data_IF_210684659902
#
_entry.id   IF_210684659902
#
_cell.length_a   1.000
_cell.length_b   1.000
_cell.length_c   1.000
_cell.angle_alpha   90.00
_cell.angle_beta   90.00
_cell.angle_gamma   90.00
#
_symmetry.space_group_name_H-M   'P 1'
#
loop_
_entity.id
_entity.type
_entity.pdbx_description
1 polymer ?
#
# COMPACT_ATOMS: atom_id res chain seq x y z
N UNK A 1 0.12 19.16 -25.71
CA UNK A 1 -0.86 19.85 -25.01
C UNK A 1 -1.85 18.44 -24.82
N UNK A 2 -2.65 19.32 -23.78
CA UNK A 2 -4.38 18.55 -23.48
C UNK A 2 -5.09 18.69 -23.83
N UNK A 3 -6.21 17.63 -24.62
CA UNK A 3 -7.38 18.09 -25.56
C UNK A 3 -8.25 19.52 -24.95
N UNK A 4 -8.26 19.58 -23.29
CA UNK A 4 -9.35 20.74 -22.94
C UNK A 4 -8.09 22.14 -23.19
N UNK A 5 -6.72 21.78 -23.02
CA UNK A 5 -6.10 23.14 -23.70
C UNK A 5 -6.37 23.68 -25.14
N UNK A 6 -6.69 23.01 -25.79
CA UNK A 6 -7.22 23.16 -27.18
C UNK A 6 -8.74 23.47 -26.99
N UNK A 7 -9.78 23.29 -26.41
CA UNK A 7 -11.07 23.29 -26.90
C UNK A 7 -11.35 24.19 -25.58
N UNK A 8 -10.40 24.59 -24.81
CA UNK A 8 -11.08 25.95 -23.81
C UNK A 8 -10.88 27.37 -24.43
N UNK A 9 -12.47 27.65 -25.02
CA UNK A 9 -12.78 28.87 -24.99
C UNK A 9 -13.59 29.40 -24.27
N UNK A 10 -13.38 29.25 -22.98
CA UNK A 10 -14.14 29.38 -21.54
C UNK A 10 -13.55 30.64 -21.23
N UNK A 11 -14.16 31.71 -21.24
CA UNK A 11 -13.52 32.84 -20.21
C UNK A 11 -14.42 32.98 -18.98
N UNK A 12 -13.46 33.44 -18.04
CA UNK A 12 -14.90 33.46 -16.47
C UNK A 12 -15.56 34.52 -16.95
N UNK A 13 -15.92 34.79 -16.10
CA UNK A 13 -17.10 36.04 -15.68
C UNK A 13 -16.76 37.40 -16.40
N UNK A 14 -15.48 37.25 -15.68
CA UNK A 14 -14.74 39.01 -16.26
C UNK A 14 -13.80 38.95 -17.51
N UNK A 15 -14.25 37.79 -18.35
CA UNK A 15 -13.36 37.82 -19.46
C UNK A 15 -12.02 37.26 -19.71
N UNK A 16 -11.65 36.85 -18.53
CA UNK A 16 -10.08 36.41 -18.36
C UNK A 16 -9.81 34.50 -18.61
N UNK A 17 -9.54 34.28 -19.77
CA UNK A 17 -9.55 32.60 -20.37
C UNK A 17 -8.89 31.86 -19.22
N UNK A 18 -9.80 30.80 -18.83
CA UNK A 18 -10.10 29.86 -17.87
C UNK A 18 -8.50 28.95 -18.09
N UNK A 19 -7.45 28.98 -17.32
CA UNK A 19 -6.61 28.60 -16.89
C UNK A 19 -6.68 27.17 -16.74
N UNK A 20 -5.65 26.62 -17.84
CA UNK A 20 -6.01 25.09 -17.82
C UNK A 20 -5.65 24.52 -16.28
N UNK A 21 -6.41 23.95 -16.08
CA UNK A 21 -5.89 23.16 -14.08
C UNK A 21 -5.28 21.65 -13.81
N UNK A 22 -5.10 21.62 -12.98
CA UNK A 22 -4.82 20.30 -12.71
C UNK A 22 -4.69 19.20 -13.57
N UNK A 23 -5.90 19.12 -14.23
CA UNK A 23 -5.97 17.57 -14.84
C UNK A 23 -5.15 17.78 -16.24
N UNK A 24 -4.50 19.17 -16.20
CA UNK A 24 -3.65 19.39 -17.49
C UNK A 24 -2.37 18.87 -17.62
N UNK A 25 -2.16 18.76 -16.18
CA UNK A 25 -0.84 18.68 -15.42
C UNK A 25 -0.48 16.88 -15.32
N UNK A 26 -1.74 16.38 -15.40
CA UNK A 26 -1.51 15.31 -15.08
C UNK A 26 -1.35 14.29 -16.73
N UNK A 27 -2.27 15.22 -17.66
CA UNK A 27 -2.12 14.47 -18.99
C UNK A 27 -0.18 14.96 -19.63
N UNK A 28 -0.03 16.36 -19.10
CA UNK A 28 1.81 16.35 -19.09
C UNK A 28 2.27 15.19 -18.36
N UNK A 29 2.43 14.96 -17.82
CA UNK A 29 2.84 13.69 -17.14
C UNK A 29 2.96 12.37 -17.44
N UNK A 30 1.34 12.02 -18.14
CA UNK A 30 1.31 10.76 -19.19
C UNK A 30 2.25 11.09 -20.03
N UNK A 31 2.11 11.92 -20.97
CA UNK A 31 2.85 12.06 -22.24
C UNK A 31 4.05 12.07 -21.77
N UNK A 32 4.91 12.52 -20.61
CA UNK A 32 6.53 12.25 -20.09
C UNK A 32 6.25 10.64 -19.77
N UNK A 33 5.78 10.42 -19.04
CA UNK A 33 5.51 8.68 -18.54
C UNK A 33 5.86 7.54 -20.22
N UNK A 34 4.72 7.94 -20.93
CA UNK A 34 4.98 7.01 -22.70
C UNK A 34 6.37 7.24 -22.84
N UNK A 35 6.45 8.75 -22.75
CA UNK A 35 7.93 9.27 -23.70
C UNK A 35 9.21 8.28 -23.21
N UNK A 36 9.28 8.15 -21.73
CA UNK A 36 10.35 7.44 -20.90
C UNK A 36 10.25 5.58 -21.41
N UNK A 37 8.99 5.49 -21.85
CA UNK A 37 8.72 3.75 -21.62
C UNK A 37 9.01 3.52 -23.46
N UNK A 38 8.57 4.59 -24.20
CA UNK A 38 8.66 4.07 -25.73
C UNK A 38 9.90 5.14 -27.07
N UNK A 39 10.13 6.01 -25.97
CA UNK A 39 10.99 6.49 -26.41
C UNK A 39 10.84 7.77 -27.45
N UNK A 40 9.48 8.08 -27.60
CA UNK A 40 8.47 8.74 -28.68
C UNK A 40 7.08 9.33 -27.66
N UNK A 41 6.92 10.72 -27.83
CA UNK A 41 5.52 10.97 -26.91
C UNK A 41 4.08 10.25 -27.98
N UNK A 42 3.25 9.84 -27.47
CA UNK A 42 1.99 9.51 -27.62
C UNK A 42 1.35 9.46 -29.20
N UNK A 43 1.47 11.23 -29.38
CA UNK A 43 1.28 11.67 -30.77
C UNK A 43 2.37 11.85 -31.78
N UNK A 44 3.55 11.19 -31.50
CA UNK A 44 4.86 11.83 -32.49
C UNK A 44 4.61 11.51 -33.89
N UNK A 45 3.68 10.52 -34.40
CA UNK A 45 3.68 10.28 -35.97
C UNK A 45 3.03 11.40 -36.56
N UNK A 46 2.19 11.83 -35.66
CA UNK A 46 1.75 13.55 -36.66
C UNK A 46 2.70 14.55 -36.01
N UNK A 47 3.16 14.69 -37.43
CA UNK A 47 4.30 15.63 -37.85
C UNK A 47 3.41 16.85 -38.22
N UNK A 48 2.73 17.49 -38.27
CA UNK A 48 2.07 18.80 -38.10
C UNK A 48 1.16 19.24 -36.82
N UNK A 49 1.80 20.45 -36.64
CA UNK A 49 0.55 20.81 -35.58
C UNK A 49 -1.29 20.28 -35.77
N UNK A 50 -1.26 20.69 -36.74
CA UNK A 50 -2.67 20.80 -37.18
C UNK A 50 -3.29 19.36 -37.20
N UNK A 51 -2.56 18.29 -37.56
CA UNK A 51 -2.45 17.00 -37.45
C UNK A 51 -2.80 16.07 -35.86
N UNK A 52 -1.53 16.79 -35.11
CA UNK A 52 -2.10 16.59 -33.76
C UNK A 52 -2.85 17.66 -33.18
N UNK A 53 -3.18 18.42 -33.45
CA UNK A 53 -4.87 19.33 -32.59
C UNK A 53 -5.91 18.13 -33.05
N UNK A 54 -6.27 17.94 -34.50
CA UNK A 54 -6.86 16.90 -34.83
C UNK A 54 -7.40 15.88 -34.04
N UNK A 55 -5.97 14.99 -33.72
CA UNK A 55 -6.04 13.68 -33.15
C UNK A 55 -6.14 13.65 -31.59
N UNK A 56 -5.79 14.79 -31.13
CA UNK A 56 -5.55 14.94 -29.80
C UNK A 56 -7.17 15.42 -29.23
N UNK A 57 -7.86 15.98 -29.89
CA UNK A 57 -9.37 16.79 -29.56
C UNK A 57 -10.14 15.72 -29.89
N UNK A 58 -10.13 14.55 -31.20
CA UNK A 58 -11.02 13.71 -31.10
C UNK A 58 -11.05 12.67 -29.63
N UNK A 59 -12.59 12.73 -29.14
CA UNK A 59 -12.80 11.89 -28.45
C UNK A 59 -12.99 10.48 -28.63
N UNK A 60 -12.75 9.70 -29.69
CA UNK A 60 -12.70 8.85 -30.89
C UNK A 60 -11.36 8.15 -30.65
N UNK A 61 -10.27 9.43 -30.73
CA UNK A 61 -8.67 8.57 -31.03
C UNK A 61 -8.41 8.22 -29.51
N UNK A 62 -8.32 6.65 -30.15
CA UNK A 62 -7.48 6.08 -29.02
C UNK A 62 -5.48 6.06 -28.99
N UNK A 63 -5.07 6.76 -27.83
CA UNK A 63 -3.78 6.18 -27.95
C UNK A 63 -3.52 4.88 -28.24
N UNK A 64 -2.44 4.84 -29.11
CA UNK A 64 -1.63 2.88 -29.49
C UNK A 64 -0.91 3.32 -28.22
N UNK A 65 -0.79 2.05 -27.33
CA UNK A 65 -0.04 1.90 -26.09
C UNK A 65 0.54 0.32 -27.20
N UNK A 66 2.38 0.22 -26.82
CA UNK A 66 3.37 -0.60 -26.98
C UNK A 66 3.26 -1.86 -26.00
N UNK A 67 3.93 -2.87 -26.35
CA UNK A 67 3.96 -4.15 -25.23
C UNK A 67 4.93 -3.74 -23.89
N UNK A 68 4.18 -3.48 -23.12
CA UNK A 68 5.00 -3.36 -21.86
C UNK A 68 5.17 -4.13 -20.70
N UNK A 69 6.54 -4.43 -20.10
CA UNK A 69 6.62 -5.57 -19.24
C UNK A 69 5.61 -5.35 -17.80
N UNK A 70 5.59 -4.25 -17.40
CA UNK A 70 5.10 -3.91 -16.24
C UNK A 70 3.39 -3.78 -16.23
N UNK A 71 2.49 -4.60 -15.93
CA UNK A 71 0.86 -3.80 -16.82
C UNK A 71 0.34 -2.61 -16.13
N UNK A 72 0.77 -2.71 -14.49
CA UNK A 72 0.68 -1.30 -13.84
C UNK A 72 1.26 0.22 -14.08
N UNK A 73 2.34 -0.21 -15.00
CA UNK A 73 2.56 0.90 -15.64
C UNK A 73 2.20 1.21 -16.99
N UNK A 74 1.34 0.37 -17.17
CA UNK A 74 0.13 0.67 -18.57
C UNK A 74 -0.84 1.47 -18.43
N UNK A 75 -1.39 0.65 -17.19
CA UNK A 75 -2.43 1.23 -16.47
C UNK A 75 -2.32 2.26 -16.11
N UNK A 76 -1.35 3.12 -15.16
CA UNK A 76 -1.21 4.29 -15.04
C UNK A 76 -0.88 5.22 -16.00
N UNK A 77 -0.64 4.82 -16.70
CA UNK A 77 -0.21 5.73 -18.28
C UNK A 77 -1.51 5.83 -18.52
N UNK A 78 -2.81 4.92 -18.97
CA UNK A 78 -3.84 5.16 -19.36
C UNK A 78 -4.83 6.13 -18.19
N UNK A 79 -4.40 6.20 -17.69
CA UNK A 79 -5.34 6.66 -16.13
C UNK A 79 -5.21 8.17 -16.22
N UNK A 80 -3.37 8.52 -16.74
CA UNK A 80 -3.19 9.94 -16.84
C UNK A 80 -3.56 10.58 -18.37
N UNK A 81 -3.65 9.52 -19.22
CA UNK A 81 -3.68 10.65 -20.47
C UNK A 81 -5.21 9.57 -21.16
N UNK A 82 -6.32 9.50 -20.05
CA UNK A 82 -7.87 9.54 -20.19
C UNK A 82 -7.90 11.11 -21.18
N UNK A 83 -8.91 11.01 -22.19
CA UNK A 83 -9.15 12.38 -23.07
C UNK A 83 -9.98 13.14 -22.24
N UNK A 84 -11.24 12.24 -21.20
CA UNK A 84 -11.80 13.54 -20.90
C UNK A 84 -11.08 13.81 -19.58
N UNK A 85 -11.20 14.67 -19.08
CA UNK A 85 -10.54 15.58 -18.20
C UNK A 85 -11.19 15.28 -16.46
N UNK A 86 -12.87 14.82 -16.77
CA UNK A 86 -13.21 14.19 -15.15
C UNK A 86 -12.95 12.76 -15.09
N UNK A 87 -12.66 12.23 -16.43
CA UNK A 87 -12.80 11.11 -16.21
C UNK A 87 -11.01 10.49 -15.62
N UNK A 88 -10.25 11.50 -15.83
CA UNK A 88 -8.68 11.45 -16.09
C UNK A 88 -8.33 11.49 -14.02
N UNK A 89 -7.33 10.88 -13.59
CA UNK A 89 -7.30 10.45 -12.45
C UNK A 89 -6.39 11.95 -12.11
N UNK A 90 -6.59 12.28 -10.60
CA UNK A 90 -5.79 13.20 -9.82
C UNK A 90 -4.45 12.84 -8.96
N UNK A 91 -3.64 13.41 -8.77
CA UNK A 91 -2.91 13.02 -7.97
C UNK A 91 -2.67 12.51 -6.51
N UNK A 92 -3.75 12.53 -5.53
CA UNK A 92 -4.63 11.59 -4.93
C UNK A 92 -4.44 10.01 -5.08
N UNK A 93 -5.18 10.19 -6.41
CA UNK A 93 -5.58 8.63 -6.68
C UNK A 93 -4.29 8.00 -7.44
N UNK A 94 -3.35 8.85 -8.38
CA UNK A 94 -2.06 8.01 -8.80
C UNK A 94 -1.41 7.70 -7.97
N UNK A 95 -0.70 8.40 -6.72
CA UNK A 95 -0.22 8.17 -5.75
C UNK A 95 -0.64 6.87 -4.90
N UNK A 96 -1.73 6.58 -5.07
CA UNK A 96 -1.91 4.73 -4.50
C UNK A 96 -2.03 3.70 -5.36
N UNK A 97 -1.76 3.94 -6.49
CA UNK A 97 -1.44 3.14 -7.56
C UNK A 97 -0.70 2.31 -7.75
N UNK A 98 -0.93 0.87 -8.07
CA UNK A 98 -0.47 -0.11 -7.35
C UNK A 98 1.16 -0.37 -8.29
N UNK A 99 1.33 0.75 -9.11
CA UNK A 99 2.50 0.66 -9.79
C UNK A 99 3.58 1.75 -8.80
N UNK A 100 3.19 2.89 -7.93
CA UNK A 100 3.75 3.14 -6.93
C UNK A 100 3.95 2.85 -5.60
N UNK A 101 2.46 2.16 -5.31
CA UNK A 101 1.96 1.46 -3.79
C UNK A 101 2.37 0.09 -4.29
N UNK A 102 3.34 -0.85 -4.80
CA UNK A 102 2.92 -2.33 -5.06
C UNK A 102 2.14 -2.75 -3.54
N UNK A 103 1.37 -4.09 -4.18
CA UNK A 103 0.68 -4.51 -3.08
C UNK A 103 2.00 -5.17 -2.43
N UNK A 104 2.12 -5.87 -0.68
CA UNK A 104 3.16 -6.32 -0.35
C UNK A 104 2.59 -7.91 -0.37
N UNK A 105 3.72 -8.82 -1.08
CA UNK A 105 2.99 -10.11 -1.37
C UNK A 105 2.73 -10.44 0.36
N UNK A 106 2.01 -11.50 0.42
CA UNK A 106 1.76 -12.43 1.44
C UNK A 106 2.45 -13.02 2.05
N UNK A 107 3.77 -13.34 1.64
CA UNK A 107 4.19 -13.71 1.57
C UNK A 107 5.65 -13.43 2.98
N UNK A 108 5.39 -12.22 3.24
CA UNK A 108 5.79 -11.36 4.68
C UNK A 108 4.83 -11.73 5.81
N UNK A 109 3.82 -12.33 5.60
CA UNK A 109 2.92 -12.74 6.73
C UNK A 109 3.30 -14.19 7.30
N UNK A 110 4.37 -14.73 6.88
CA UNK A 110 4.99 -16.21 7.59
C UNK A 110 5.83 -15.82 8.85
N UNK A 111 6.02 -14.80 8.93
CA UNK A 111 6.96 -13.90 10.37
C UNK A 111 5.74 -13.50 11.61
N UNK A 112 4.08 -13.87 11.28
CA UNK A 112 3.85 -13.52 12.14
C UNK A 112 2.90 -15.47 12.34
N UNK A 113 3.47 -16.30 11.74
CA UNK A 113 3.57 -17.87 12.29
C UNK A 113 4.24 -18.00 13.14
N UNK A 114 6.04 -17.65 12.56
CA UNK A 114 6.88 -17.94 12.90
C UNK A 114 6.93 -17.37 14.21
N UNK A 115 6.53 -16.45 15.20
CA UNK A 115 6.97 -15.54 16.26
C UNK A 115 5.59 -16.17 17.14
N UNK A 116 5.33 -17.41 17.49
CA UNK A 116 4.58 -18.00 17.71
C UNK A 116 4.58 -19.43 18.04
N UNK A 117 5.60 -20.03 17.09
CA UNK A 117 6.33 -21.10 17.43
C UNK A 117 6.91 -21.88 18.40
N UNK A 118 7.51 -20.83 18.56
CA UNK A 118 8.08 -20.79 20.05
C UNK A 118 7.21 -20.90 21.46
N UNK A 119 5.95 -20.22 21.46
CA UNK A 119 5.60 -20.40 22.44
C UNK A 119 4.58 -21.71 22.36
N UNK A 120 4.04 -22.10 21.19
CA UNK A 120 3.61 -22.95 20.90
C UNK A 120 3.68 -24.36 21.25
N UNK A 121 5.47 -24.76 21.18
CA UNK A 121 6.19 -25.39 21.65
C UNK A 121 6.32 -25.52 23.28
N UNK A 122 6.36 -24.57 24.03
CA UNK A 122 6.13 -24.30 25.30
C UNK A 122 4.95 -24.91 25.81
N UNK A 123 3.61 -24.69 25.05
CA UNK A 123 2.35 -24.87 25.42
C UNK A 123 2.56 -26.27 25.37
N UNK A 124 2.70 -27.06 24.04
CA UNK A 124 2.66 -28.36 23.83
C UNK A 124 3.65 -29.25 24.86
N UNK A 125 4.52 -28.54 25.75
CA UNK A 125 4.89 -29.61 26.40
C UNK A 125 4.74 -29.16 27.49
N UNK A 126 4.20 -28.48 27.78
CA UNK A 126 3.36 -28.28 28.67
C UNK A 126 1.74 -28.25 29.29
N UNK A 127 1.62 -29.33 28.46
CA UNK A 127 0.03 -29.70 28.36
C UNK A 127 -0.44 -30.22 29.35
N UNK A 128 0.22 -30.76 30.69
CA UNK A 128 -0.27 -31.05 31.79
C UNK A 128 -0.41 -30.00 32.96
N UNK A 129 -0.18 -28.57 32.41
CA UNK A 129 -0.16 -27.33 33.51
C UNK A 129 -0.86 -26.42 32.95
N UNK A 130 -2.16 -26.28 33.31
CA UNK A 130 -3.21 -25.61 32.40
C UNK A 130 -2.76 -24.35 32.72
N UNK A 131 -2.19 -23.90 34.03
CA UNK A 131 -1.67 -22.47 33.99
C UNK A 131 -0.58 -21.75 33.03
N UNK A 132 0.43 -22.80 33.01
CA UNK A 132 1.48 -22.51 31.97
C UNK A 132 1.25 -22.36 30.81
N UNK A 133 0.22 -23.30 30.07
CA UNK A 133 -0.62 -22.58 28.62
C UNK A 133 -1.54 -21.65 28.64
N UNK A 134 -2.02 -20.97 29.60
CA UNK A 134 -3.01 -19.83 29.44
C UNK A 134 -2.06 -18.62 29.68
N UNK A 135 -0.67 -19.43 30.18
CA UNK A 135 -0.10 -17.68 30.23
C UNK A 135 0.57 -18.08 28.78
N UNK A 136 0.92 -19.12 27.89
CA UNK A 136 1.39 -19.15 26.23
C UNK A 136 0.26 -18.26 25.47
N UNK A 137 -1.06 -18.78 25.56
CA UNK A 137 -2.16 -17.92 24.80
C UNK A 137 -1.85 -16.73 24.82
N UNK A 138 -2.15 -16.19 26.24
CA UNK A 138 -2.30 -14.87 26.67
C UNK A 138 -0.81 -14.06 25.82
N UNK A 139 -0.07 -14.22 25.97
CA UNK A 139 1.38 -13.71 25.41
C UNK A 139 1.14 -14.27 24.17
N UNK A 140 1.04 -15.03 23.27
CA UNK A 140 0.51 -14.92 21.82
C UNK A 140 -0.61 -14.04 21.76
N UNK A 141 -1.83 -14.01 21.99
CA UNK A 141 -2.50 -12.86 22.33
C UNK A 141 -1.76 -11.42 21.98
N UNK A 142 -1.04 -11.02 22.80
CA UNK A 142 -0.54 -9.94 22.73
C UNK A 142 0.32 -9.73 22.00
N UNK A 143 1.19 -10.72 21.02
CA UNK A 143 1.81 -11.05 20.04
C UNK A 143 1.15 -11.02 18.88
N UNK A 144 -0.20 -11.54 18.72
CA UNK A 144 -0.97 -11.08 17.52
C UNK A 144 -1.59 -10.03 16.96
N UNK A 145 -1.65 -9.33 18.06
CA UNK A 145 -2.40 -7.77 17.61
C UNK A 145 -1.15 -6.35 17.77
N UNK A 146 -0.82 -6.24 16.65
CA UNK A 146 -1.42 -4.73 16.22
C UNK A 146 -1.50 -4.58 15.08
N UNK A 147 -2.39 -3.44 14.82
CA UNK A 147 -2.93 -3.16 12.78
C UNK A 147 -4.03 -3.79 12.53
N UNK A 148 -5.21 -2.84 13.43
CA UNK A 148 -6.47 -2.69 12.57
C UNK A 148 -5.87 -1.87 11.11
N UNK A 149 -6.43 -2.17 9.64
CA UNK A 149 -5.79 -1.85 8.86
C UNK A 149 -7.31 -0.57 9.00
N UNK A 150 -6.05 0.60 8.28
CA UNK A 150 -6.56 1.91 7.28
C UNK A 150 -6.48 2.98 8.32
N UNK A 151 -5.86 3.50 7.83
CA UNK A 151 -5.73 5.16 8.10
C UNK A 151 -5.92 6.39 9.56
N UNK A 152 -5.30 5.75 10.46
CA UNK A 152 -5.02 7.01 11.82
C UNK A 152 -3.77 6.23 12.58
N UNK A 153 -2.68 5.96 11.91
CA UNK A 153 -1.00 6.06 12.37
C UNK A 153 -0.58 7.69 13.10
N UNK A 154 -1.20 8.36 13.81
CA UNK A 154 -0.86 9.30 14.47
C UNK A 154 -0.71 8.50 16.07
N UNK A 155 0.69 8.25 16.11
CA UNK A 155 0.75 7.56 17.43
C UNK A 155 0.29 6.65 18.22
N UNK A 156 0.14 5.05 18.15
CA UNK A 156 0.03 4.52 19.37
C UNK A 156 1.18 5.68 20.42
N UNK A 157 0.43 5.53 21.20
CA UNK A 157 1.43 6.84 22.34
C UNK A 157 2.94 5.85 22.89
N UNK A 158 3.35 6.60 23.22
CA UNK A 158 4.22 5.74 24.08
C UNK A 158 4.40 5.63 25.09
N UNK A 159 3.40 5.73 26.02
CA UNK A 159 3.21 4.83 26.64
C UNK A 159 1.41 3.52 26.79
N UNK A 160 1.41 3.51 25.69
CA UNK A 160 0.73 2.84 25.11
C UNK A 160 1.62 1.42 24.88
N UNK A 161 2.93 1.74 24.48
CA UNK A 161 4.02 0.98 24.03
C UNK A 161 4.72 0.01 24.77
N UNK A 162 4.76 0.96 26.14
CA UNK A 162 5.36 0.88 27.14
C UNK A 162 4.36 0.10 28.08
N UNK A 163 3.15 0.50 28.39
CA UNK A 163 1.71 -0.60 28.99
C UNK A 163 2.34 -2.00 28.16
N UNK A 164 2.03 -2.00 27.07
CA UNK A 164 2.27 -3.40 26.12
C UNK A 164 4.11 -4.02 26.46
N UNK A 165 4.72 -3.66 26.68
CA UNK A 165 6.09 -4.19 27.12
C UNK A 165 6.18 -4.62 28.43
N UNK A 166 5.45 -3.86 29.28
CA UNK A 166 5.14 -3.96 30.79
C UNK A 166 4.40 -5.13 30.96
N UNK A 167 3.15 -5.46 30.44
CA UNK A 167 2.30 -6.82 30.28
C UNK A 167 2.98 -7.85 29.55
N UNK A 168 4.08 -7.64 28.52
CA UNK A 168 4.61 -8.96 28.10
C UNK A 168 5.91 -9.51 28.73
N UNK A 169 6.53 -8.55 29.31
CA UNK A 169 7.79 -8.72 30.78
C UNK A 169 6.89 -9.69 31.82
N UNK A 170 5.87 -9.26 32.29
CA UNK A 170 5.09 -9.84 33.09
C UNK A 170 4.54 -11.03 33.27
N UNK A 171 4.20 -11.42 31.98
CA UNK A 171 3.76 -12.90 31.49
C UNK A 171 4.90 -13.67 31.14
N UNK A 172 5.85 -13.26 30.37
CA UNK A 172 7.31 -14.12 30.46
C UNK A 172 8.03 -14.55 31.97
N UNK A 173 7.90 -13.65 32.60
CA UNK A 173 8.29 -13.88 34.19
C UNK A 173 7.46 -14.85 34.56
N UNK A 174 6.32 -14.52 34.81
CA UNK A 174 4.93 -15.79 35.34
C UNK A 174 5.26 -16.90 34.46
N UNK A 175 5.16 -17.42 33.08
CA UNK A 175 5.55 -18.67 32.79
C UNK A 175 6.93 -19.27 33.05
N UNK A 176 7.91 -18.23 32.95
CA UNK A 176 9.33 -18.60 33.71
C UNK A 176 9.22 -19.64 34.75
N UNK A 177 8.89 -18.85 36.12
CA UNK A 177 8.71 -19.05 37.13
C UNK A 177 7.77 -20.28 37.79
N UNK A 178 6.76 -20.45 36.46
CA UNK A 178 5.72 -21.78 36.58
C UNK A 178 6.92 -23.68 35.82
N UNK A 179 7.34 -22.81 34.54
CA UNK A 179 8.06 -24.17 34.13
C UNK A 179 9.13 -23.92 34.90
N UNK A 180 10.05 -23.58 36.08
CA UNK A 180 10.69 -23.99 37.13
C UNK A 180 10.44 -24.52 38.58
N UNK A 181 9.33 -24.48 38.31
CA UNK A 181 8.58 -25.26 39.72
C UNK A 181 8.35 -26.61 39.21
N UNK A 182 7.51 -26.81 37.76
CA UNK A 182 7.17 -28.09 37.30
C UNK A 182 8.43 -28.66 37.17
N UNK A 183 9.56 -28.44 36.71
CA UNK A 183 11.19 -29.45 36.92
C UNK A 183 11.34 -29.81 38.06
N UNK A 184 11.04 -28.92 39.38
CA UNK A 184 11.60 -29.04 40.78
C UNK A 184 10.86 -30.44 41.01
N UNK A 185 9.24 -30.54 40.43
CA UNK A 185 8.05 -31.24 40.78
C UNK A 185 8.50 -32.83 40.30
N UNK A 186 9.32 -33.23 39.20
CA UNK A 186 9.61 -34.11 38.29
C UNK A 186 10.18 -34.69 39.31
N UNK A 187 11.52 -33.90 39.71
CA UNK A 187 13.32 -34.54 40.36
C UNK A 187 12.69 -34.80 41.90
N UNK A 188 11.37 -34.53 42.38
CA UNK A 188 11.30 -35.11 43.38
C UNK A 188 10.43 -36.40 43.48
N UNK A 189 9.59 -36.31 42.39
CA UNK A 189 8.70 -37.50 42.02
C UNK A 189 9.69 -38.71 41.70
N UNK A 190 11.06 -38.45 41.45
CA UNK A 190 11.88 -39.82 40.77
C UNK A 190 12.60 -40.00 41.71
N UNK A 191 12.85 -40.02 43.43
CA UNK A 191 13.31 -40.37 44.11
C UNK A 191 12.14 -41.61 44.84
#
# INVERSE_FOLDING_TARGET
MSPEAFMCNENDANGNAIKCGRPSDIWSLGCILYQMVYGRTPFSEYKTFWAKFKVITDPNHEITYGPVYNPWLLDLMKKCLAWDRNGRWRIPQLLQHPFLVPPVPAQLSSSKDQSCKLLQLIAETCANDSEASMLCCQLQELLSDPVQPIASQLLTSREQQCKSLSQMSKLCFQLRERLAKSERKIEDLGM
#
